data_IF_721029101131
#
_entry.id   IF_721029101131
#
_cell.length_a   1.000
_cell.length_b   1.000
_cell.length_c   1.000
_cell.angle_alpha   90.00
_cell.angle_beta   90.00
_cell.angle_gamma   90.00
#
_symmetry.space_group_name_H-M   'P 1'
#
loop_
_entity.id
_entity.type
_entity.pdbx_description
1 polymer ?
#
# COMPACT_ATOMS: atom_id res chain seq x y z
N UNK A 1 4.60 -23.69 -7.92
CA UNK A 1 2.80 -23.08 -7.69
C UNK A 1 3.28 -21.52 -7.50
N UNK A 2 1.94 -20.66 -8.28
CA UNK A 2 2.59 -19.18 -7.87
C UNK A 2 1.97 -18.81 -6.46
N UNK A 3 3.22 -17.92 -6.10
CA UNK A 3 3.64 -17.63 -4.62
C UNK A 3 2.53 -16.67 -4.17
N UNK A 4 1.60 -16.02 -4.53
CA UNK A 4 0.58 -15.23 -4.36
C UNK A 4 -0.77 -15.66 -4.72
N UNK A 5 -0.88 -16.11 -4.80
CA UNK A 5 -2.52 -17.11 -5.33
C UNK A 5 -2.97 -16.95 -4.13
N UNK A 6 -4.47 -16.16 -4.54
CA UNK A 6 -5.64 -15.87 -3.77
C UNK A 6 -5.01 -14.81 -2.39
N UNK A 7 -3.91 -13.73 -2.66
CA UNK A 7 -3.25 -13.09 -1.94
C UNK A 7 -3.67 -11.68 -2.41
N UNK A 8 -4.35 -10.79 -1.48
CA UNK A 8 -4.71 -9.11 -2.02
C UNK A 8 -3.60 -8.44 -2.09
N UNK A 9 -3.12 -7.77 -2.76
CA UNK A 9 -1.99 -6.91 -2.82
C UNK A 9 -2.30 -5.39 -2.78
N UNK A 10 -3.07 -4.37 -1.77
CA UNK A 10 -3.31 -3.19 -2.29
C UNK A 10 -2.18 -2.01 -2.44
N UNK A 11 -2.16 -1.49 -3.14
CA UNK A 11 -1.09 -0.11 -3.63
C UNK A 11 -1.82 1.08 -2.96
N UNK A 12 -1.73 1.66 -1.67
CA UNK A 12 -2.02 2.47 -1.30
C UNK A 12 -0.63 3.57 -1.59
N UNK A 13 -1.23 4.24 -2.87
CA UNK A 13 -0.01 5.21 -3.17
C UNK A 13 -0.73 7.00 -2.90
N UNK A 14 -0.47 7.54 -1.89
CA UNK A 14 -0.97 8.80 -1.17
C UNK A 14 -0.56 10.15 -2.25
N UNK A 15 0.88 9.76 -2.21
CA UNK A 15 1.48 10.54 -3.31
C UNK A 15 1.77 9.74 -4.64
N UNK A 16 1.03 10.48 -5.90
CA UNK A 16 1.31 10.21 -7.23
C UNK A 16 2.74 10.05 -7.40
N UNK A 17 3.01 8.17 -7.81
CA UNK A 17 4.17 7.71 -8.69
C UNK A 17 3.62 6.48 -9.51
N UNK A 18 3.70 7.34 -11.13
CA UNK A 18 3.37 6.34 -11.60
C UNK A 18 3.85 5.43 -12.45
N UNK A 19 5.47 5.08 -12.36
CA UNK A 19 6.59 3.95 -12.47
C UNK A 19 6.34 3.25 -11.48
N UNK A 20 6.57 3.51 -10.05
CA UNK A 20 6.81 2.85 -8.87
C UNK A 20 5.40 2.32 -8.49
N UNK A 21 4.13 2.67 -8.93
CA UNK A 21 2.68 1.82 -8.73
C UNK A 21 2.65 0.70 -9.77
N UNK A 22 3.19 1.00 -11.00
CA UNK A 22 3.02 0.11 -12.22
C UNK A 22 3.81 -1.24 -12.08
N UNK A 23 5.47 -0.58 -11.39
CA UNK A 23 5.94 -2.10 -11.41
C UNK A 23 5.66 -2.76 -10.11
N UNK A 24 4.98 -2.22 -8.79
CA UNK A 24 4.78 -3.43 -8.02
C UNK A 24 3.07 -4.06 -8.63
N UNK A 25 2.14 -3.31 -9.02
CA UNK A 25 1.28 -4.24 -9.91
C UNK A 25 1.59 -5.06 -10.49
N UNK A 26 2.61 -4.78 -11.46
CA UNK A 26 3.25 -6.03 -12.51
C UNK A 26 3.94 -6.91 -11.99
N UNK A 27 4.36 -6.71 -10.80
CA UNK A 27 4.90 -7.78 -9.80
C UNK A 27 3.93 -8.70 -9.19
N UNK A 28 2.98 -8.20 -8.67
CA UNK A 28 1.61 -9.07 -7.94
C UNK A 28 1.10 -9.27 -8.69
N UNK A 29 0.41 -9.16 -9.96
CA UNK A 29 0.00 -9.95 -11.11
C UNK A 29 0.71 -10.81 -11.48
N UNK A 30 2.34 -10.57 -11.59
CA UNK A 30 3.10 -11.79 -12.13
C UNK A 30 3.16 -13.11 -11.01
N UNK A 31 3.27 -12.39 -9.84
CA UNK A 31 2.70 -13.80 -8.62
C UNK A 31 1.22 -14.23 -8.37
N UNK A 32 0.00 -13.45 -9.23
CA UNK A 32 -0.61 -14.22 -9.12
C UNK A 32 -1.64 -13.68 -8.27
N UNK A 33 -1.00 -12.52 -7.52
CA UNK A 33 -1.64 -11.91 -6.55
C UNK A 33 -3.33 -11.20 -6.93
N UNK A 34 -4.47 -10.68 -6.45
CA UNK A 34 -5.11 -9.78 -6.33
C UNK A 34 -5.33 -8.46 -6.45
N UNK A 35 -5.16 -7.61 -6.65
CA UNK A 35 -4.41 -6.56 -7.16
C UNK A 35 -5.37 -4.92 -6.54
N UNK A 36 -5.38 -4.58 -5.90
CA UNK A 36 -6.40 -3.03 -5.93
C UNK A 36 -5.64 -2.05 -6.13
N UNK A 37 -5.69 -1.14 -6.62
CA UNK A 37 -5.16 0.22 -6.69
C UNK A 37 -6.38 1.43 -5.81
N UNK A 38 -5.40 1.56 -5.07
CA UNK A 38 -5.84 2.93 -4.00
C UNK A 38 -5.11 4.58 -4.42
N UNK A 39 -5.45 5.20 -4.71
CA UNK A 39 -5.35 6.69 -4.86
C UNK A 39 -5.80 7.69 -4.09
N UNK A 40 -5.05 8.90 -3.37
CA UNK A 40 -5.67 9.70 -2.27
C UNK A 40 -6.60 10.57 -3.01
N UNK A 41 -6.59 10.74 -4.20
CA UNK A 41 -7.41 11.94 -5.09
C UNK A 41 -9.08 11.13 -5.07
N UNK A 42 -9.19 9.52 -4.98
CA UNK A 42 -10.82 9.12 -5.00
C UNK A 42 -11.24 8.93 -3.58
N UNK A 43 -10.12 8.86 -2.25
CA UNK A 43 -10.37 8.45 -1.33
C UNK A 43 -10.97 9.24 -0.20
N UNK A 44 -11.54 8.60 0.90
CA UNK A 44 -11.78 9.42 2.22
C UNK A 44 -10.66 9.86 2.68
N UNK A 45 -9.37 9.79 2.56
CA UNK A 45 -8.31 10.84 3.40
C UNK A 45 -8.36 12.14 2.97
N UNK A 46 -9.40 12.60 1.97
CA UNK A 46 -9.75 14.28 2.03
C UNK A 46 -10.73 14.57 3.47
N UNK A 47 -11.41 14.06 3.61
CA UNK A 47 -12.23 14.14 4.77
C UNK A 47 -11.98 13.38 5.80
N UNK A 48 -10.42 13.60 6.57
CA UNK A 48 -9.96 13.50 7.80
C UNK A 48 -9.10 12.65 8.27
N UNK A 49 -9.77 11.51 7.14
CA UNK A 49 -9.33 10.34 7.92
C UNK A 49 -7.80 9.91 7.59
N UNK A 50 -7.42 9.49 8.97
CA UNK A 50 -5.96 8.95 9.04
C UNK A 50 -5.38 7.52 8.49
N UNK A 51 -4.18 7.88 8.21
CA UNK A 51 -3.24 6.96 7.70
C UNK A 51 -3.30 5.55 8.45
N UNK A 52 -3.76 5.20 9.73
CA UNK A 52 -3.85 4.66 10.91
C UNK A 52 -5.48 4.11 10.11
N UNK A 53 -6.40 4.65 10.04
CA UNK A 53 -7.65 4.20 10.08
C UNK A 53 -7.70 3.78 8.51
N UNK A 54 -6.72 4.33 7.58
CA UNK A 54 -6.99 3.80 6.34
C UNK A 54 -6.30 2.29 6.08
N UNK A 55 -5.14 2.56 6.73
CA UNK A 55 -4.77 0.97 7.00
C UNK A 55 -5.83 -0.03 7.64
N UNK A 56 -6.26 0.38 8.74
CA UNK A 56 -7.44 -0.88 9.39
C UNK A 56 -8.66 -1.07 8.72
N UNK A 57 -8.79 -0.39 7.57
CA UNK A 57 -10.28 -0.36 6.42
C UNK A 57 -9.40 -1.22 5.42
N UNK A 58 -8.39 -1.07 4.99
CA UNK A 58 -7.62 -1.96 3.70
C UNK A 58 -7.71 -3.55 5.02
N UNK A 59 -7.75 -3.64 6.07
CA UNK A 59 -6.93 -4.87 6.75
C UNK A 59 -8.38 -5.20 6.97
N UNK A 60 -9.51 -4.88 7.53
CA UNK A 60 -10.86 -5.05 7.55
C UNK A 60 -11.18 -5.87 5.92
N UNK A 61 -10.94 -5.06 4.88
CA UNK A 61 -10.96 -5.65 3.45
C UNK A 61 -10.66 -7.13 3.08
N UNK A 62 -9.68 -7.11 3.98
CA UNK A 62 -8.64 -8.63 3.40
C UNK A 62 -7.30 -8.55 2.60
N UNK A 63 -7.05 -6.93 3.03
CA UNK A 63 -5.60 -6.91 2.18
C UNK A 63 -4.30 -7.84 3.07
N UNK A 64 -4.00 -8.78 2.35
CA UNK A 64 -2.59 -9.41 3.26
C UNK A 64 -1.42 -8.36 2.50
N UNK A 65 -1.18 -7.55 1.68
CA UNK A 65 -0.09 -7.19 1.46
C UNK A 65 -0.17 -5.58 1.66
N UNK A 66 -0.02 -4.22 1.71
CA UNK A 66 -0.37 -2.92 2.09
C UNK A 66 1.01 -3.06 1.01
N UNK A 67 1.33 -2.07 -0.31
CA UNK A 67 2.06 -1.19 -0.83
C UNK A 67 1.78 -0.13 -0.53
N UNK A 68 2.73 0.87 0.16
CA UNK A 68 2.74 2.35 0.93
C UNK A 68 3.57 3.24 -0.04
N UNK A 69 2.90 4.46 -0.19
CA UNK A 69 3.72 5.87 -0.65
C UNK A 69 3.23 6.94 0.20
N UNK A 70 3.93 7.22 0.93
CA UNK A 70 3.51 8.77 1.49
C UNK A 70 4.64 9.73 1.72
N UNK A 71 4.22 10.86 1.78
CA UNK A 71 5.33 11.89 2.09
C UNK A 71 5.89 12.42 3.12
N UNK A 72 4.63 11.79 4.48
CA UNK A 72 5.60 12.30 5.77
C UNK A 72 5.97 10.55 5.49
N UNK A 73 7.59 11.22 6.47
CA UNK A 73 8.89 10.16 6.72
C UNK A 73 8.18 8.99 7.95
N UNK A 74 8.56 7.69 8.08
CA UNK A 74 7.84 6.34 8.81
C UNK A 74 6.66 6.25 8.56
N UNK A 75 6.06 6.53 7.51
CA UNK A 75 4.61 6.38 7.36
C UNK A 75 4.34 5.15 6.95
N UNK A 76 5.19 4.21 6.52
CA UNK A 76 5.15 2.54 6.46
C UNK A 76 5.36 2.06 7.98
N UNK A 77 6.66 2.31 8.81
CA UNK A 77 6.67 2.10 9.85
C UNK A 77 5.82 1.69 10.90
N UNK A 78 4.84 3.39 10.81
CA UNK A 78 3.52 3.46 11.41
C UNK A 78 2.36 2.85 10.85
N UNK A 79 2.43 2.53 9.52
CA UNK A 79 1.36 1.39 9.41
C UNK A 79 1.82 -0.16 9.91
N UNK A 80 2.82 -0.69 9.12
CA UNK A 80 3.13 -1.47 10.07
C UNK A 80 2.97 -2.03 11.57
N UNK A 81 2.75 -1.23 12.16
CA UNK A 81 2.89 -1.20 13.80
C UNK A 81 1.40 -1.10 14.33
N UNK A 82 0.47 -1.33 12.93
CA UNK A 82 -1.29 -0.64 13.06
C UNK A 82 -1.83 -2.12 12.50
N UNK A 83 -1.51 -2.22 11.59
CA UNK A 83 -1.87 -3.72 10.58
C UNK A 83 -1.13 -5.06 11.10
N UNK A 84 -1.66 -5.83 11.38
CA UNK A 84 -1.23 -7.06 10.72
C UNK A 84 -0.81 -7.82 9.66
N UNK A 85 -1.45 -7.42 8.38
CA UNK A 85 -1.19 -7.65 7.07
C UNK A 85 0.41 -7.18 7.17
N UNK A 86 0.80 -7.67 5.71
CA UNK A 86 2.70 -7.24 5.26
C UNK A 86 2.59 -5.86 4.77
N UNK A 87 3.40 -5.02 5.05
CA UNK A 87 3.49 -3.43 4.71
C UNK A 87 5.22 -3.51 3.86
N UNK A 88 4.97 -3.00 2.51
CA UNK A 88 5.93 -2.59 1.65
C UNK A 88 5.98 -1.12 1.79
N UNK A 89 7.70 -0.65 2.15
CA UNK A 89 7.44 0.91 1.42
C UNK A 89 7.84 0.83 0.28
N UNK A 90 7.13 2.17 -0.61
CA UNK A 90 7.31 2.33 -1.83
C UNK A 90 7.74 4.41 -1.88
N UNK A 91 8.03 4.43 -0.79
CA UNK A 91 8.64 5.54 -1.11
C UNK A 91 7.99 6.08 0.70
N UNK A 92 9.12 7.10 1.26
CA UNK A 92 8.21 8.03 2.60
C UNK A 92 9.17 9.05 2.38
N UNK A 93 8.47 9.86 1.94
CA UNK A 93 9.38 11.52 1.83
C UNK A 93 10.41 11.31 1.08
N UNK A 94 11.93 11.73 2.26
CA UNK A 94 13.06 11.99 1.55
C UNK A 94 13.46 11.26 2.32
N UNK A 95 12.87 9.96 3.06
CA UNK A 95 13.58 8.98 4.14
C UNK A 95 14.34 7.72 3.41
N UNK A 96 13.37 7.07 2.83
CA UNK A 96 13.98 6.49 1.90
C UNK A 96 12.71 5.74 0.53
N UNK A 97 13.55 5.08 -0.22
CA UNK A 97 12.87 4.81 -1.94
C UNK A 97 13.43 3.35 -2.25
N UNK A 98 13.43 2.27 -0.89
CA UNK A 98 13.69 1.14 -0.81
C UNK A 98 13.88 0.13 -2.33
N UNK A 99 12.56 0.21 -2.63
CA UNK A 99 12.00 -0.53 -4.04
C UNK A 99 12.56 -1.90 -4.35
#
# INVERSE_FOLDING_TARGET
VPALRGRTVVNLFVEPSTRTRISFELAAMRLNADVINFTAESSSLRKGETLRDTGKTLEALSADIIVVRHSAEGAPHLLSRVVGCSVVNAGDGAHEHPT
#
